data_IF_233049965206
#
_entry.id   IF_233049965206
#
_cell.length_a   1.000
_cell.length_b   1.000
_cell.length_c   1.000
_cell.angle_alpha   90.00
_cell.angle_beta   90.00
_cell.angle_gamma   90.00
#
_symmetry.space_group_name_H-M   'P 1'
#
loop_
_entity.id
_entity.type
_entity.pdbx_description
1 polymer ?
2 non-polymer ?
3 non-polymer ?
4 non-polymer ?
5 water ?
#
# COMPACT_ATOMS: atom_id res chain seq x y z
N UNK A 1 8.68 16.74 -1.64
CA UNK A 1 7.20 16.87 -1.54
C UNK A 1 6.64 15.61 -0.87
N UNK A 2 7.40 14.53 -0.97
CA UNK A 2 6.98 13.24 -0.34
C UNK A 2 7.69 12.98 1.01
N UNK A 3 8.50 13.91 1.50
CA UNK A 3 9.38 13.64 2.64
C UNK A 3 8.73 13.19 3.95
N UNK A 4 7.56 13.69 4.30
CA UNK A 4 7.01 13.25 5.60
C UNK A 4 6.54 11.79 5.56
N UNK A 5 6.38 11.20 4.34
CA UNK A 5 6.03 9.78 4.22
C UNK A 5 7.22 8.86 4.44
N UNK A 6 8.42 9.37 4.35
CA UNK A 6 9.59 8.50 4.35
C UNK A 6 9.84 7.93 5.72
N UNK A 7 10.29 6.69 5.75
CA UNK A 7 10.66 6.01 6.98
C UNK A 7 10.06 4.62 7.07
N UNK A 8 10.09 4.09 8.28
CA UNK A 8 9.63 2.75 8.59
C UNK A 8 8.34 2.85 9.40
N UNK A 9 7.34 2.11 8.99
CA UNK A 9 5.99 2.21 9.52
C UNK A 9 5.46 0.81 9.84
N UNK A 10 4.69 0.70 10.92
CA UNK A 10 4.12 -0.58 11.30
C UNK A 10 2.63 -0.54 11.39
N UNK A 11 1.97 -1.61 10.95
CA UNK A 11 0.51 -1.64 11.00
C UNK A 11 0.02 -1.73 12.43
N UNK A 12 -0.92 -0.81 12.78
CA UNK A 12 -1.50 -0.79 14.12
C UNK A 12 -3.03 -0.79 14.13
N UNK A 13 -3.70 -0.77 12.98
CA UNK A 13 -5.15 -0.87 12.93
C UNK A 13 -5.53 -1.27 11.52
N UNK A 14 -6.59 -2.07 11.37
CA UNK A 14 -7.07 -2.40 10.03
C UNK A 14 -8.59 -2.58 10.06
N UNK A 15 -9.23 -1.94 9.08
CA UNK A 15 -10.68 -2.01 8.92
C UNK A 15 -11.01 -2.42 7.49
N UNK A 16 -11.81 -3.50 7.36
CA UNK A 16 -12.36 -3.92 6.07
C UNK A 16 -11.32 -4.49 5.10
N UNK A 17 -10.17 -4.95 5.61
CA UNK A 17 -9.20 -5.56 4.69
C UNK A 17 -9.73 -6.84 4.08
N UNK A 18 -10.49 -7.62 4.83
CA UNK A 18 -11.06 -8.84 4.22
C UNK A 18 -11.96 -8.48 3.04
N UNK A 19 -12.80 -7.44 3.19
CA UNK A 19 -13.66 -7.03 2.07
C UNK A 19 -12.81 -6.68 0.86
N UNK A 20 -11.75 -5.90 1.08
CA UNK A 20 -10.90 -5.47 -0.02
C UNK A 20 -10.26 -6.68 -0.72
N UNK A 21 -9.65 -7.59 0.08
CA UNK A 21 -9.05 -8.78 -0.51
C UNK A 21 -10.07 -9.62 -1.25
N UNK A 22 -11.24 -9.81 -0.67
CA UNK A 22 -12.23 -10.64 -1.33
C UNK A 22 -12.64 -10.02 -2.66
N UNK A 23 -12.78 -8.69 -2.70
CA UNK A 23 -13.12 -7.99 -3.94
C UNK A 23 -12.11 -8.25 -5.05
N UNK A 24 -10.84 -8.35 -4.66
CA UNK A 24 -9.75 -8.65 -5.58
C UNK A 24 -9.67 -10.14 -5.93
N UNK A 25 -10.51 -10.99 -5.35
CA UNK A 25 -10.46 -12.41 -5.69
C UNK A 25 -9.42 -13.20 -4.89
N UNK A 26 -8.92 -12.64 -3.78
CA UNK A 26 -7.97 -13.38 -2.96
C UNK A 26 -8.72 -14.53 -2.24
N UNK A 27 -8.12 -15.72 -2.24
CA UNK A 27 -8.77 -16.87 -1.67
C UNK A 27 -8.86 -16.86 -0.15
N UNK A 28 -9.79 -17.63 0.38
CA UNK A 28 -10.12 -17.53 1.79
C UNK A 28 -8.90 -17.81 2.65
N UNK A 29 -8.06 -18.77 2.31
CA UNK A 29 -6.94 -19.16 3.17
C UNK A 29 -5.90 -18.05 3.28
N UNK A 30 -5.65 -17.40 2.14
CA UNK A 30 -4.76 -16.22 2.13
C UNK A 30 -5.37 -15.09 2.92
N UNK A 31 -6.67 -14.85 2.77
CA UNK A 31 -7.31 -13.78 3.55
C UNK A 31 -7.16 -14.04 5.05
N UNK A 32 -7.32 -15.30 5.41
CA UNK A 32 -7.25 -15.68 6.81
C UNK A 32 -5.87 -15.29 7.39
N UNK A 33 -4.77 -15.71 6.75
CA UNK A 33 -3.43 -15.38 7.23
C UNK A 33 -3.25 -13.86 7.20
N UNK A 34 -3.63 -13.23 6.09
CA UNK A 34 -3.46 -11.77 5.95
C UNK A 34 -4.17 -10.99 7.05
N UNK A 35 -5.31 -11.48 7.52
CA UNK A 35 -6.06 -10.77 8.56
C UNK A 35 -5.33 -10.74 9.91
N UNK A 36 -4.35 -11.62 10.08
CA UNK A 36 -3.53 -11.68 11.29
C UNK A 36 -2.11 -11.23 11.03
N UNK A 37 -1.80 -10.64 9.93
CA UNK A 37 -0.46 -10.20 9.63
C UNK A 37 -0.35 -8.68 9.88
N UNK A 38 0.81 -8.25 10.43
CA UNK A 38 1.04 -6.81 10.68
C UNK A 38 2.28 -6.41 9.91
N UNK A 39 2.15 -5.93 8.69
CA UNK A 39 3.33 -5.60 7.92
C UNK A 39 4.08 -4.38 8.45
N UNK A 40 5.33 -4.34 8.02
CA UNK A 40 6.19 -3.18 8.14
C UNK A 40 6.39 -2.61 6.74
N UNK A 41 6.11 -1.32 6.57
CA UNK A 41 6.29 -0.67 5.29
C UNK A 41 7.45 0.34 5.43
N UNK A 42 8.37 0.27 4.48
CA UNK A 42 9.54 1.15 4.47
C UNK A 42 9.49 1.95 3.20
N UNK A 43 9.51 3.28 3.33
CA UNK A 43 9.42 4.18 2.16
C UNK A 43 10.71 4.99 2.18
N UNK A 44 11.48 4.91 1.08
CA UNK A 44 12.77 5.58 0.95
C UNK A 44 12.79 6.30 -0.38
N UNK A 45 13.60 7.37 -0.46
CA UNK A 45 13.82 8.00 -1.76
C UNK A 45 15.31 8.15 -2.01
N UNK A 46 15.63 8.18 -3.26
CA UNK A 46 16.97 8.49 -3.80
C UNK A 46 16.75 9.36 -5.02
N UNK A 47 16.94 10.66 -4.85
CA UNK A 47 16.60 11.52 -5.94
C UNK A 47 15.14 11.41 -6.23
N UNK A 48 14.57 11.41 -7.39
CA UNK A 48 13.07 11.30 -7.41
C UNK A 48 12.68 9.79 -7.60
N UNK A 49 13.55 8.83 -7.29
CA UNK A 49 13.09 7.45 -7.26
C UNK A 49 12.67 7.09 -5.83
N UNK A 50 11.45 6.63 -5.68
CA UNK A 50 10.95 6.11 -4.41
C UNK A 50 11.03 4.59 -4.45
N UNK A 51 11.33 4.00 -3.30
CA UNK A 51 11.25 2.56 -3.12
C UNK A 51 10.37 2.29 -1.91
N UNK A 52 9.37 1.44 -2.11
CA UNK A 52 8.37 1.11 -1.09
C UNK A 52 8.43 -0.40 -0.88
N UNK A 53 8.91 -0.76 0.31
CA UNK A 53 9.02 -2.15 0.73
C UNK A 53 7.87 -2.47 1.67
N UNK A 54 7.27 -3.64 1.51
CA UNK A 54 6.25 -4.12 2.46
C UNK A 54 6.71 -5.50 2.92
N UNK A 55 6.97 -5.61 4.22
CA UNK A 55 7.55 -6.84 4.79
C UNK A 55 6.58 -7.46 5.77
N UNK A 56 6.52 -8.79 5.76
CA UNK A 56 5.72 -9.49 6.76
C UNK A 56 6.19 -10.91 6.88
N UNK A 57 5.60 -11.61 7.85
CA UNK A 57 5.83 -13.04 8.01
C UNK A 57 5.18 -13.86 6.92
N UNK A 58 4.32 -13.33 6.08
CA UNK A 58 3.57 -14.09 5.06
C UNK A 58 4.09 -13.81 3.68
N UNK A 59 4.06 -12.58 3.24
CA UNK A 59 4.48 -12.13 1.92
C UNK A 59 5.35 -10.89 2.08
N UNK A 60 6.35 -10.72 1.18
CA UNK A 60 7.07 -9.46 1.03
C UNK A 60 6.86 -8.91 -0.37
N UNK A 61 6.88 -7.57 -0.51
CA UNK A 61 6.91 -6.92 -1.81
C UNK A 61 7.91 -5.76 -1.77
N UNK A 62 8.34 -5.35 -2.96
CA UNK A 62 9.12 -4.13 -3.10
C UNK A 62 8.84 -3.57 -4.50
N UNK A 63 8.62 -2.25 -4.54
CA UNK A 63 8.47 -1.54 -5.81
C UNK A 63 9.39 -0.31 -5.78
N UNK A 64 9.90 0.06 -6.94
CA UNK A 64 10.58 1.33 -7.13
C UNK A 64 9.90 2.07 -8.29
N UNK A 65 9.79 3.38 -8.15
CA UNK A 65 9.07 4.17 -9.15
C UNK A 65 9.51 5.63 -9.05
N UNK A 66 9.32 6.32 -10.16
CA UNK A 66 9.39 7.79 -10.20
C UNK A 66 7.97 8.31 -10.08
N UNK A 67 7.65 9.38 -9.25
CA UNK A 67 6.32 9.95 -9.21
C UNK A 67 5.92 10.35 -10.60
N UNK A 68 4.69 10.01 -10.94
CA UNK A 68 4.12 10.45 -12.18
C UNK A 68 4.57 9.70 -13.40
N UNK A 69 5.28 8.58 -13.24
CA UNK A 69 5.73 7.77 -14.38
C UNK A 69 5.22 6.35 -14.18
N UNK A 70 4.52 5.83 -15.17
CA UNK A 70 3.94 4.48 -15.06
C UNK A 70 5.05 3.43 -14.92
N UNK A 71 4.72 2.38 -14.16
CA UNK A 71 5.64 1.26 -13.98
C UNK A 71 4.81 -0.03 -13.95
N UNK A 72 5.46 -1.13 -14.38
CA UNK A 72 4.86 -2.44 -14.21
C UNK A 72 5.02 -2.91 -12.76
N UNK A 73 4.02 -3.62 -12.26
CA UNK A 73 4.03 -4.10 -10.89
C UNK A 73 3.36 -5.48 -10.85
N UNK A 74 3.91 -6.35 -10.00
CA UNK A 74 3.28 -7.65 -9.70
C UNK A 74 2.96 -7.61 -8.20
N UNK A 75 1.68 -7.59 -7.86
CA UNK A 75 1.27 -7.31 -6.52
C UNK A 75 1.47 -8.53 -5.60
N UNK A 76 1.21 -8.31 -4.31
CA UNK A 76 1.38 -9.38 -3.31
C UNK A 76 0.51 -10.60 -3.62
N UNK A 77 -0.66 -10.35 -4.21
CA UNK A 77 -1.61 -11.37 -4.63
C UNK A 77 -1.43 -11.76 -6.11
N UNK A 78 -0.30 -11.40 -6.71
CA UNK A 78 0.12 -11.89 -8.02
C UNK A 78 -0.69 -11.31 -9.18
N UNK A 79 -1.26 -10.13 -9.00
CA UNK A 79 -1.85 -9.41 -10.14
C UNK A 79 -0.74 -8.68 -10.89
N UNK A 80 -0.75 -8.76 -12.22
CA UNK A 80 0.21 -8.03 -13.07
C UNK A 80 -0.50 -6.77 -13.54
N UNK A 81 -0.06 -5.63 -13.03
CA UNK A 81 -0.78 -4.37 -13.18
C UNK A 81 0.13 -3.30 -13.77
N UNK A 82 -0.53 -2.26 -14.28
CA UNK A 82 0.12 -1.02 -14.72
C UNK A 82 -0.13 0.01 -13.62
N UNK A 83 0.91 0.59 -13.07
CA UNK A 83 0.80 1.42 -11.88
C UNK A 83 1.36 2.81 -12.11
N UNK A 84 0.83 3.75 -11.32
CA UNK A 84 1.41 5.11 -11.28
C UNK A 84 1.15 5.64 -9.89
N UNK A 85 2.14 6.36 -9.34
CA UNK A 85 2.04 6.96 -8.03
C UNK A 85 2.25 8.46 -8.20
N UNK A 86 1.43 9.27 -7.55
CA UNK A 86 1.52 10.73 -7.61
C UNK A 86 1.18 11.32 -6.26
N UNK A 87 1.54 12.55 -6.05
CA UNK A 87 1.01 13.34 -4.93
C UNK A 87 -0.21 14.13 -5.36
N UNK A 88 -1.23 14.07 -4.55
CA UNK A 88 -2.53 14.69 -4.86
C UNK A 88 -3.11 15.18 -3.54
N UNK A 89 -3.19 16.50 -3.37
CA UNK A 89 -3.71 16.99 -2.10
C UNK A 89 -2.87 16.60 -0.90
N UNK A 90 -1.57 16.43 -1.13
CA UNK A 90 -0.67 16.02 -0.09
C UNK A 90 -0.72 14.52 0.18
N UNK A 91 -1.53 13.76 -0.53
CA UNK A 91 -1.69 12.31 -0.36
C UNK A 91 -0.86 11.62 -1.43
N UNK A 92 -0.26 10.50 -1.07
CA UNK A 92 0.45 9.67 -2.02
C UNK A 92 -0.59 8.72 -2.62
N UNK A 93 -0.91 8.87 -3.90
CA UNK A 93 -1.98 8.09 -4.56
C UNK A 93 -1.34 7.12 -5.52
N UNK A 94 -1.55 5.84 -5.27
CA UNK A 94 -1.06 4.74 -6.11
C UNK A 94 -2.27 4.12 -6.81
N UNK A 95 -2.28 4.19 -8.15
CA UNK A 95 -3.34 3.64 -8.96
C UNK A 95 -2.80 2.41 -9.71
N UNK A 96 -3.49 1.28 -9.59
CA UNK A 96 -3.17 0.06 -10.31
C UNK A 96 -4.30 -0.25 -11.30
N UNK A 97 -3.93 -0.61 -12.53
CA UNK A 97 -4.88 -0.93 -13.59
C UNK A 97 -4.53 -2.28 -14.20
N UNK A 98 -5.55 -3.10 -14.39
CA UNK A 98 -5.32 -4.40 -15.05
C UNK A 98 -6.67 -4.92 -15.51
N UNK A 99 -6.74 -5.49 -16.70
CA UNK A 99 -8.00 -6.11 -17.18
C UNK A 99 -9.17 -5.13 -17.13
N UNK A 100 -8.91 -3.83 -17.28
CA UNK A 100 -9.97 -2.83 -17.16
C UNK A 100 -10.39 -2.49 -15.75
N UNK A 101 -9.88 -3.21 -14.76
CA UNK A 101 -10.11 -2.95 -13.34
C UNK A 101 -9.16 -1.88 -12.86
N UNK A 102 -9.54 -1.25 -11.75
CA UNK A 102 -8.69 -0.31 -11.05
C UNK A 102 -8.78 -0.51 -9.54
N UNK A 103 -7.65 -0.26 -8.89
CA UNK A 103 -7.68 -0.09 -7.43
C UNK A 103 -6.76 1.05 -7.07
N UNK A 104 -7.13 1.78 -6.02
CA UNK A 104 -6.27 2.84 -5.49
C UNK A 104 -5.82 2.50 -4.06
N UNK A 105 -4.57 2.87 -3.82
CA UNK A 105 -3.91 2.75 -2.52
C UNK A 105 -3.48 4.16 -2.17
N UNK A 106 -4.18 4.80 -1.25
CA UNK A 106 -3.99 6.22 -0.97
C UNK A 106 -3.41 6.35 0.43
N UNK A 107 -2.30 7.07 0.56
CA UNK A 107 -1.67 7.28 1.87
C UNK A 107 -1.74 8.76 2.22
N UNK A 108 -2.14 9.01 3.46
CA UNK A 108 -2.27 10.39 3.95
C UNK A 108 -1.73 10.41 5.38
N UNK A 109 -1.09 11.48 5.76
CA UNK A 109 -0.63 11.66 7.12
C UNK A 109 -1.67 12.43 7.89
N UNK A 110 -2.13 11.86 8.96
CA UNK A 110 -3.15 12.47 9.85
C UNK A 110 -2.61 12.33 11.28
N UNK A 111 -2.36 13.45 11.92
CA UNK A 111 -1.87 13.45 13.32
C UNK A 111 -0.63 12.54 13.44
N UNK A 112 0.23 12.58 12.42
CA UNK A 112 1.50 11.81 12.47
C UNK A 112 1.35 10.34 12.16
N UNK A 113 0.16 9.84 11.94
CA UNK A 113 -0.03 8.46 11.53
C UNK A 113 -0.23 8.43 10.01
N UNK A 114 0.17 7.31 9.42
CA UNK A 114 0.00 7.13 8.00
C UNK A 114 -1.26 6.28 7.78
N UNK A 115 -2.24 6.88 7.13
CA UNK A 115 -3.52 6.24 6.89
C UNK A 115 -3.52 5.78 5.43
N UNK A 116 -3.65 4.47 5.25
CA UNK A 116 -3.70 3.83 3.94
C UNK A 116 -5.14 3.43 3.66
N UNK A 117 -5.71 4.01 2.59
CA UNK A 117 -7.06 3.70 2.19
C UNK A 117 -6.98 2.92 0.88
N UNK A 118 -7.54 1.72 0.88
CA UNK A 118 -7.52 0.81 -0.25
C UNK A 118 -8.94 0.70 -0.79
N UNK A 119 -9.14 0.99 -2.09
CA UNK A 119 -10.47 0.94 -2.67
C UNK A 119 -10.44 0.05 -3.90
N UNK A 120 -11.37 -0.91 -3.99
CA UNK A 120 -11.56 -1.70 -5.21
C UNK A 120 -13.04 -2.06 -5.23
N UNK A 121 -13.67 -1.90 -6.40
CA UNK A 121 -15.12 -2.12 -6.43
C UNK A 121 -15.78 -1.16 -5.45
N UNK A 122 -16.63 -1.70 -4.59
CA UNK A 122 -17.24 -0.91 -3.53
C UNK A 122 -16.47 -0.98 -2.22
N UNK A 123 -15.50 -1.87 -2.13
CA UNK A 123 -14.80 -2.11 -0.86
C UNK A 123 -13.82 -0.96 -0.58
N UNK A 124 -13.89 -0.49 0.66
CA UNK A 124 -13.01 0.57 1.16
C UNK A 124 -12.41 0.09 2.46
N UNK A 125 -11.11 -0.11 2.47
CA UNK A 125 -10.35 -0.55 3.64
C UNK A 125 -9.46 0.58 4.13
N UNK A 126 -9.42 0.74 5.45
CA UNK A 126 -8.57 1.76 6.07
C UNK A 126 -7.58 1.08 7.01
N UNK A 127 -6.29 1.27 6.74
CA UNK A 127 -5.23 0.68 7.55
C UNK A 127 -4.37 1.81 8.10
N UNK A 128 -4.09 1.72 9.39
CA UNK A 128 -3.31 2.76 10.07
C UNK A 128 -1.93 2.23 10.39
N UNK A 129 -0.92 3.00 9.99
CA UNK A 129 0.49 2.69 10.26
C UNK A 129 1.07 3.78 11.15
N UNK A 130 1.92 3.32 12.07
CA UNK A 130 2.63 4.19 13.03
C UNK A 130 4.11 4.17 12.73
N UNK A 131 4.74 5.30 12.88
CA UNK A 131 6.18 5.44 12.55
C UNK A 131 7.01 4.65 13.56
N UNK A 132 7.97 3.83 13.24
CA UNK A 132 8.72 2.92 14.17
C UNK A 132 9.32 3.67 15.36
N UNK A 133 9.22 3.18 16.58
CA UNK A 133 9.82 3.90 17.70
C UNK A 133 11.36 3.90 17.71
#
# INVERSE_FOLDING_TARGET
>A
MVDAFLGTWKLVDSKNFDDYMKSLGVGFATRQVASMTKPTTIIEKNGDILTLKTHSTFKNTEISFKLGVEFDETTADDRKVKSIVTLDGGKLVHLQKWDGQETTLVRELIDGKLILTLTHGTAVCTRTYEKEA
#
